data_IF_051153969070
#
_entry.id   IF_051153969070
#
_cell.length_a   1.000
_cell.length_b   1.000
_cell.length_c   1.000
_cell.angle_alpha   90.00
_cell.angle_beta   90.00
_cell.angle_gamma   90.00
#
_symmetry.space_group_name_H-M   'P 1'
#
loop_
_entity.id
_entity.type
_entity.pdbx_description
1 polymer ?
#
# COMPACT_ATOMS: atom_id res chain seq x y z
N UNK A 1 -18.38 41.86 21.67
CA UNK A 1 -19.10 40.85 21.41
C UNK A 1 -17.94 39.96 20.96
N UNK A 2 -17.45 39.36 21.92
CA UNK A 2 -16.23 38.35 21.07
C UNK A 2 -17.14 37.01 21.23
N UNK A 3 -16.78 36.19 19.88
CA UNK A 3 -16.84 34.54 19.77
C UNK A 3 -15.83 33.91 20.10
N UNK A 4 -16.40 33.11 21.37
CA UNK A 4 -15.57 32.11 21.72
C UNK A 4 -15.53 31.39 20.82
N UNK A 5 -13.84 31.08 20.71
CA UNK A 5 -13.63 30.06 20.09
C UNK A 5 -13.80 28.08 20.75
N UNK A 6 -14.39 27.80 20.62
CA UNK A 6 -14.16 26.33 21.17
C UNK A 6 -12.92 25.28 20.67
N UNK A 7 -12.10 25.30 21.69
CA UNK A 7 -10.96 24.78 21.65
C UNK A 7 -11.60 23.34 22.26
N UNK A 8 -11.43 22.18 20.99
CA UNK A 8 -11.71 21.07 21.74
C UNK A 8 -10.70 20.28 22.30
N UNK A 9 -11.31 20.14 23.46
CA UNK A 9 -10.52 19.09 24.74
C UNK A 9 -9.77 18.27 24.07
N UNK A 10 -8.30 18.21 23.74
CA UNK A 10 -7.33 16.85 23.23
C UNK A 10 -7.41 16.35 24.78
N UNK A 11 -8.63 15.31 24.77
CA UNK A 11 -8.75 14.34 25.97
C UNK A 11 -6.71 13.51 25.54
N UNK A 12 -6.25 13.25 26.71
CA UNK A 12 -4.75 13.01 26.81
C UNK A 12 -5.15 11.59 25.95
N UNK A 13 -4.39 11.23 25.51
CA UNK A 13 -4.02 10.00 25.06
C UNK A 13 -3.47 8.91 25.81
N UNK A 14 -3.97 8.85 27.09
CA UNK A 14 -2.93 8.01 28.39
C UNK A 14 -3.97 6.84 28.31
N UNK A 15 -4.66 6.53 27.47
CA UNK A 15 -5.48 5.11 27.92
C UNK A 15 -5.75 4.29 26.27
N UNK A 16 -4.92 4.26 24.83
CA UNK A 16 -5.26 3.00 23.95
C UNK A 16 -4.80 2.09 25.01
N UNK A 17 -5.91 0.71 25.00
CA UNK A 17 -5.33 0.07 25.40
C UNK A 17 -3.81 -0.72 24.36
N UNK A 18 -3.22 -1.63 24.46
CA UNK A 18 -2.53 -2.60 23.83
C UNK A 18 -2.75 -3.33 23.03
N UNK A 19 -4.27 -2.83 22.41
CA UNK A 19 -4.29 -3.13 21.09
C UNK A 19 -3.38 -2.94 20.02
N UNK A 20 -2.42 -4.02 19.56
CA UNK A 20 -1.67 -3.25 18.43
C UNK A 20 -2.47 -2.61 17.30
N UNK A 21 -1.88 -1.89 17.86
CA UNK A 21 -2.52 -0.92 16.24
C UNK A 21 -2.97 -1.09 15.08
N UNK A 22 -3.96 -1.49 14.46
CA UNK A 22 -4.72 -2.26 13.13
C UNK A 22 -3.78 -1.25 12.08
N UNK A 23 -3.06 -1.38 11.23
CA UNK A 23 -2.51 -0.87 10.34
C UNK A 23 -1.97 0.08 10.44
N UNK A 24 -0.79 0.00 11.34
CA UNK A 24 -0.15 0.54 11.79
C UNK A 24 1.18 1.16 10.36
N UNK A 25 1.01 0.68 9.55
CA UNK A 25 1.80 1.03 8.24
C UNK A 25 0.98 2.31 7.30
N UNK A 26 -0.53 2.39 7.70
CA UNK A 26 -0.96 3.44 7.45
C UNK A 26 -1.00 4.76 7.63
N UNK A 27 0.13 4.66 8.28
CA UNK A 27 1.02 6.01 8.42
C UNK A 27 2.50 6.34 8.49
N UNK A 28 2.77 5.44 7.59
CA UNK A 28 3.78 5.73 6.06
C UNK A 28 3.61 6.51 5.10
N UNK A 29 4.29 7.20 5.09
CA UNK A 29 4.34 8.46 4.17
C UNK A 29 5.33 8.50 3.10
N UNK A 30 6.14 7.21 2.98
CA UNK A 30 7.15 7.29 2.26
C UNK A 30 6.75 5.08 1.64
N UNK A 31 7.13 5.50 0.43
CA UNK A 31 6.69 3.79 0.26
C UNK A 31 7.96 3.21 -1.26
N UNK A 32 8.35 2.32 -1.18
CA UNK A 32 8.82 2.05 -2.51
C UNK A 32 8.15 1.06 -3.18
N UNK A 33 8.35 0.71 -4.81
CA UNK A 33 7.97 -0.15 -5.59
C UNK A 33 8.79 -0.66 -6.31
N UNK A 34 9.21 -2.23 -6.44
CA UNK A 34 10.49 -2.86 -7.33
C UNK A 34 9.73 -3.51 -8.08
N UNK A 35 10.35 -4.31 -8.92
CA UNK A 35 9.87 -4.99 -9.85
C UNK A 35 11.30 -6.19 -10.19
N UNK A 36 11.33 -7.35 -10.53
CA UNK A 36 12.61 -8.59 -10.51
C UNK A 36 12.41 -8.63 -12.33
N UNK A 37 13.62 -8.45 -12.01
CA UNK A 37 13.90 -8.02 -14.17
C UNK A 37 15.05 -9.43 -14.32
N UNK A 38 15.68 -9.97 -13.01
CA UNK A 38 16.22 -11.52 -13.52
C UNK A 38 15.64 -12.49 -13.24
N UNK A 39 16.15 -13.83 -13.23
CA UNK A 39 15.80 -15.26 -13.27
C UNK A 39 15.99 -15.73 -11.34
N UNK A 40 17.37 -15.14 -10.62
CA UNK A 40 16.85 -15.29 -9.44
C UNK A 40 16.61 -13.72 -8.39
N UNK A 41 15.24 -14.30 -7.71
CA UNK A 41 15.05 -13.53 -6.52
C UNK A 41 15.42 -12.66 -5.26
N UNK A 42 16.63 -13.87 -5.13
CA UNK A 42 17.63 -13.39 -4.21
C UNK A 42 18.65 -12.53 -4.89
N UNK A 43 19.10 -12.10 -5.68
CA UNK A 43 20.49 -11.42 -6.11
C UNK A 43 19.75 -10.09 -6.61
N UNK A 44 19.90 -9.23 -5.18
CA UNK A 44 19.32 -8.27 -5.48
C UNK A 44 20.04 -6.51 -6.40
N UNK A 45 20.62 -7.41 -7.16
CA UNK A 45 20.82 -6.86 -8.66
C UNK A 45 20.03 -7.45 -9.86
N UNK A 46 18.98 -8.22 -9.60
CA UNK A 46 18.21 -8.68 -10.15
C UNK A 46 16.46 -7.81 -10.22
N UNK A 47 16.40 -7.28 -8.73
CA UNK A 47 15.81 -6.17 -8.17
C UNK A 47 15.79 -4.54 -9.30
N UNK A 48 14.90 -4.32 -10.07
CA UNK A 48 14.95 -2.83 -10.47
C UNK A 48 13.79 -1.74 -9.47
N UNK A 49 14.46 -0.80 -9.20
CA UNK A 49 13.25 0.25 -9.08
C UNK A 49 11.78 1.22 -9.65
N UNK A 50 11.44 0.37 -9.36
CA UNK A 50 10.27 1.53 -10.11
C UNK A 50 9.82 2.82 -9.53
N UNK A 51 9.41 3.21 -8.51
CA UNK A 51 8.74 3.94 -7.98
C UNK A 51 9.10 4.31 -6.69
N UNK A 52 9.17 5.38 -6.00
CA UNK A 52 9.05 6.04 -4.46
C UNK A 52 8.05 7.33 -4.76
N UNK A 53 7.56 7.56 -3.11
CA UNK A 53 6.74 8.13 -2.76
C UNK A 53 5.35 7.97 -1.88
N UNK A 54 4.59 8.23 -2.16
CA UNK A 54 3.15 8.14 -1.67
C UNK A 54 2.70 6.54 -1.96
N UNK A 55 2.23 5.72 -1.13
CA UNK A 55 1.49 4.49 -1.40
C UNK A 55 0.74 4.57 -2.66
N UNK A 56 -0.60 5.36 -2.71
CA UNK A 56 -0.78 5.14 -4.33
C UNK A 56 -0.18 5.66 -5.55
N UNK A 57 0.62 6.76 -5.10
CA UNK A 57 1.67 6.55 -6.60
C UNK A 57 2.72 4.82 -7.11
N UNK A 58 2.99 4.62 -5.67
CA UNK A 58 3.65 3.66 -6.28
C UNK A 58 3.02 2.38 -6.38
N UNK A 59 1.09 2.09 -6.24
CA UNK A 59 0.47 1.33 -6.76
C UNK A 59 0.15 1.43 -7.65
N UNK A 60 0.11 2.59 -8.60
CA UNK A 60 -0.19 2.72 -9.69
C UNK A 60 1.10 2.40 -10.99
N UNK A 61 2.64 2.77 -10.51
CA UNK A 61 3.13 1.79 -10.90
C UNK A 61 3.09 0.45 -11.39
N UNK A 62 2.30 -0.10 -10.38
CA UNK A 62 2.37 -1.60 -9.81
C UNK A 62 1.23 -2.05 -10.98
N UNK A 63 0.18 -0.56 -11.38
CA UNK A 63 -1.11 -1.56 -12.32
C UNK A 63 -0.97 -2.04 -13.45
N UNK A 64 0.19 -2.08 -14.06
CA UNK A 64 0.68 -2.58 -15.34
C UNK A 64 0.41 -4.25 -14.85
N UNK A 65 1.50 -4.36 -13.95
CA UNK A 65 1.81 -5.77 -13.01
C UNK A 65 0.85 -6.90 -12.74
N UNK A 66 -0.21 -5.30 -12.36
CA UNK A 66 -1.71 -6.36 -11.50
C UNK A 66 -2.15 -6.69 -12.74
N UNK A 67 -2.89 -6.01 -13.64
CA UNK A 67 -3.39 -6.32 -14.92
C UNK A 67 -2.88 -7.65 -15.58
N UNK A 68 -1.49 -7.70 -15.60
CA UNK A 68 -0.94 -8.87 -16.58
C UNK A 68 -1.71 -9.90 -15.91
N UNK A 69 -1.34 -10.19 -14.18
CA UNK A 69 -1.52 -11.09 -13.44
C UNK A 69 -3.27 -11.75 -13.33
N UNK A 70 -3.82 -10.58 -13.65
CA UNK A 70 -5.30 -10.68 -13.92
C UNK A 70 -5.80 -11.40 -15.13
N UNK A 71 -5.56 -10.98 -16.09
CA UNK A 71 -5.41 -11.52 -17.31
C UNK A 71 -4.50 -13.19 -17.40
N UNK A 72 -3.67 -13.16 -16.96
CA UNK A 72 -3.15 -14.42 -16.97
C UNK A 72 -3.92 -15.24 -16.34
N UNK A 73 -4.79 -14.86 -14.90
CA UNK A 73 -5.65 -15.87 -14.20
C UNK A 73 -6.39 -16.11 -14.90
N UNK A 74 -7.44 -15.08 -15.42
CA UNK A 74 -8.76 -15.22 -16.34
C UNK A 74 -8.11 -16.33 -17.34
N UNK A 75 -7.65 -16.08 -18.09
CA UNK A 75 -7.16 -16.88 -19.22
C UNK A 75 -7.04 -18.41 -18.60
N UNK A 76 -6.02 -19.00 -17.69
CA UNK A 76 -6.04 -19.82 -17.08
C UNK A 76 -7.64 -20.49 -16.35
N UNK A 77 -8.24 -19.86 -16.17
CA UNK A 77 -9.33 -20.24 -15.41
C UNK A 77 -10.72 -20.74 -16.75
N UNK A 78 -10.21 -20.58 -17.75
CA UNK A 78 -10.87 -20.94 -19.38
C UNK A 78 -12.42 -19.99 -19.19
N UNK A 79 -11.76 -19.05 -18.81
CA UNK A 79 -12.30 -17.49 -19.63
C UNK A 79 -12.04 -17.38 -20.88
N UNK A 80 -11.88 -18.18 -21.59
CA UNK A 80 -11.22 -18.43 -22.62
C UNK A 80 -12.57 -18.80 -24.01
N UNK A 81 -13.53 -18.79 -23.79
CA UNK A 81 -15.09 -18.82 -23.97
C UNK A 81 -15.65 -17.16 -23.50
N UNK A 82 -15.20 -16.80 -22.87
CA UNK A 82 -16.07 -15.20 -22.61
C UNK A 82 -15.71 -14.04 -23.52
N UNK A 83 -14.70 -14.42 -24.54
CA UNK A 83 -14.36 -13.58 -25.39
C UNK A 83 -15.73 -13.43 -25.97
N UNK A 84 -16.87 -13.97 -26.01
CA UNK A 84 -18.02 -13.88 -26.61
C UNK A 84 -19.16 -12.99 -26.08
N UNK A 85 -18.48 -12.42 -24.69
CA UNK A 85 -19.08 -11.50 -24.40
C UNK A 85 -18.63 -10.33 -23.35
N UNK A 86 -17.52 -9.82 -24.60
CA UNK A 86 -16.41 -8.57 -24.02
C UNK A 86 -16.78 -7.78 -22.86
N UNK A 87 -18.18 -7.31 -22.67
CA UNK A 87 -18.35 -6.83 -21.13
C UNK A 87 -18.33 -7.27 -20.22
N UNK A 88 -18.82 -8.88 -20.28
CA UNK A 88 -18.95 -9.56 -19.08
C UNK A 88 -17.18 -9.68 -18.52
N UNK A 89 -16.43 -9.81 -19.20
CA UNK A 89 -15.06 -9.68 -19.47
C UNK A 89 -14.17 -8.76 -18.55
N UNK A 90 -14.74 -7.38 -19.25
CA UNK A 90 -14.35 -6.27 -18.43
C UNK A 90 -14.36 -5.84 -17.04
N UNK A 91 -16.32 -6.17 -17.10
CA UNK A 91 -16.90 -6.41 -15.58
C UNK A 91 -15.80 -6.85 -14.46
N UNK A 92 -15.61 -8.16 -14.83
CA UNK A 92 -14.83 -9.17 -13.99
C UNK A 92 -13.29 -8.59 -13.94
N UNK A 93 -12.61 -8.39 -14.61
CA UNK A 93 -11.88 -7.92 -15.41
C UNK A 93 -11.42 -6.65 -13.74
N UNK A 94 -12.31 -5.53 -14.13
CA UNK A 94 -12.36 -5.03 -13.10
C UNK A 94 -12.68 -4.94 -11.32
N UNK A 95 -13.64 -5.90 -11.74
CA UNK A 95 -13.45 -6.25 -9.70
C UNK A 95 -12.60 -7.39 -9.22
N UNK A 96 -12.18 -7.93 -10.26
CA UNK A 96 -10.65 -8.60 -10.00
C UNK A 96 -9.39 -7.66 -9.78
N UNK A 97 -9.76 -6.47 -10.31
CA UNK A 97 -8.19 -5.65 -10.26
C UNK A 97 -9.15 -5.38 -8.61
N UNK A 98 -10.14 -4.26 -8.71
CA UNK A 98 -10.46 -4.04 -7.00
C UNK A 98 -10.13 -4.33 -5.59
N UNK A 99 -10.30 -6.28 -6.19
CA UNK A 99 -10.18 -6.99 -4.62
C UNK A 99 -8.52 -6.94 -4.37
N UNK A 100 -8.20 -7.42 -5.60
CA UNK A 100 -6.38 -7.23 -5.30
C UNK A 100 -5.94 -6.16 -4.90
N UNK A 101 -6.31 -4.64 -5.25
CA UNK A 101 -5.84 -3.62 -5.09
C UNK A 101 -6.21 -3.52 -2.99
N UNK A 102 -7.39 -3.68 -2.48
CA UNK A 102 -8.04 -4.23 -1.44
C UNK A 102 -7.03 -4.98 -1.02
N UNK A 103 -6.95 -5.73 -1.09
CA UNK A 103 -5.76 -6.63 -0.60
C UNK A 103 -4.08 -6.48 0.00
N UNK A 104 -3.64 -5.49 -1.22
CA UNK A 104 -2.61 -5.24 -1.34
C UNK A 104 -2.63 -3.98 -0.47
N UNK A 105 -3.21 -3.52 -0.34
CA UNK A 105 -3.63 -2.07 0.54
C UNK A 105 -4.12 -2.61 1.97
N UNK A 106 -4.50 -3.51 2.11
CA UNK A 106 -4.79 -4.03 3.57
C UNK A 106 -3.21 -4.78 4.23
N UNK A 107 -2.62 -5.50 3.44
CA UNK A 107 -1.53 -6.23 3.78
C UNK A 107 -0.57 -5.56 3.98
N UNK A 108 -0.26 -4.53 3.15
CA UNK A 108 1.19 -3.04 3.02
C UNK A 108 1.03 -2.20 4.63
N UNK A 109 -0.75 -2.35 4.50
CA UNK A 109 -0.82 -1.11 6.02
C UNK A 109 -0.77 -2.29 7.27
N UNK A 110 -0.45 -3.48 7.19
CA UNK A 110 -0.51 -4.29 8.57
C UNK A 110 0.45 -4.45 8.84
N UNK A 111 1.72 -5.33 7.62
CA UNK A 111 2.98 -5.91 7.68
C UNK A 111 3.90 -4.75 7.45
N UNK A 112 3.58 -3.43 6.32
CA UNK A 112 4.57 -2.49 6.08
C UNK A 112 5.31 -3.10 4.94
N UNK A 113 4.55 -4.40 3.82
CA UNK A 113 5.01 -4.57 2.89
C UNK A 113 4.06 -5.45 1.80
N UNK A 114 4.38 -6.23 0.56
CA UNK A 114 3.31 -6.88 0.31
C UNK A 114 4.92 -7.26 -1.11
N UNK A 115 4.82 -8.72 -1.20
CA UNK A 115 6.15 -9.28 -2.05
C UNK A 115 5.02 -10.50 -2.66
N UNK A 116 5.44 -10.45 -3.80
CA UNK A 116 5.43 -11.72 -5.22
C UNK A 116 6.54 -11.83 -5.54
N UNK A 117 6.68 -12.91 -6.47
CA UNK A 117 8.03 -13.46 -7.16
C UNK A 117 8.34 -12.46 -8.12
N UNK A 118 7.61 -11.27 -8.78
CA UNK A 118 8.06 -10.55 -9.76
C UNK A 118 8.03 -9.39 -9.07
N UNK A 119 7.34 -8.68 -8.37
CA UNK A 119 7.36 -7.32 -7.72
C UNK A 119 7.40 -7.52 -6.36
N UNK A 120 7.60 -5.90 -5.64
CA UNK A 120 7.52 -5.69 -4.12
C UNK A 120 6.90 -4.13 -3.92
N UNK A 121 5.94 -3.91 -2.95
CA UNK A 121 5.63 -2.62 -1.85
C UNK A 121 5.88 -2.46 -0.97
N UNK A 122 7.00 -1.69 -0.92
CA UNK A 122 7.19 -2.14 0.82
C UNK A 122 7.27 -0.48 1.70
N UNK A 123 7.03 -0.30 2.79
CA UNK A 123 7.18 0.91 3.55
C UNK A 123 8.45 1.08 3.79
N UNK A 124 9.13 2.54 3.44
CA UNK A 124 10.60 2.48 4.03
C UNK A 124 10.82 3.26 5.87
N UNK A 125 9.74 3.11 6.22
CA UNK A 125 9.48 3.22 7.56
C UNK A 125 9.59 2.02 8.21
N UNK A 126 10.30 1.80 9.45
CA UNK A 126 9.54 0.71 10.31
C UNK A 126 8.34 0.85 11.24
N UNK A 127 7.87 -0.14 11.51
CA UNK A 127 6.73 -0.68 12.55
C UNK A 127 7.20 0.45 13.81
N UNK A 128 8.20 0.99 14.27
CA UNK A 128 8.51 1.88 15.46
C UNK A 128 7.94 3.19 15.07
N UNK A 129 8.65 3.57 13.81
CA UNK A 129 8.56 4.74 13.28
C UNK A 129 7.31 5.05 12.87
N UNK A 130 6.33 4.28 12.26
CA UNK A 130 4.98 4.46 12.23
C UNK A 130 4.25 4.23 13.16
N UNK A 131 4.48 3.74 14.42
CA UNK A 131 3.45 3.52 15.67
C UNK A 131 4.21 5.18 16.32
N UNK A 132 4.88 5.51 16.76
CA UNK A 132 5.55 6.93 16.80
C UNK A 132 4.40 8.06 16.33
N UNK A 133 4.70 7.94 14.77
CA UNK A 133 3.58 9.21 13.97
C UNK A 133 2.09 8.40 14.32
N UNK A 134 1.90 7.54 14.64
CA UNK A 134 0.14 7.13 15.23
C UNK A 134 -0.17 8.24 16.40
N UNK A 135 0.61 7.47 17.35
CA UNK A 135 0.63 8.15 18.79
C UNK A 135 1.04 10.25 18.94
N UNK A 136 2.20 9.95 18.37
CA UNK A 136 2.46 11.90 17.88
C UNK A 136 2.36 12.79 16.39
N UNK A 137 1.74 12.07 15.93
CA UNK A 137 1.28 12.78 14.68
C UNK A 137 2.94 13.32 14.01
N UNK A 138 2.87 12.93 12.72
CA UNK A 138 4.15 12.92 12.08
C UNK A 138 4.67 14.22 11.85
N UNK A 139 6.23 13.92 12.57
CA UNK A 139 7.11 15.38 12.99
C UNK A 139 7.35 15.52 11.60
N UNK A 140 6.93 17.05 11.33
CA UNK A 140 7.10 17.18 9.89
C UNK A 140 8.32 18.23 9.86
N UNK A 141 8.97 17.75 8.75
CA UNK A 141 10.83 17.85 8.68
C UNK A 141 10.92 19.08 9.03
N UNK A 142 9.95 20.39 9.21
CA UNK A 142 10.58 21.47 9.81
C UNK A 142 10.76 22.26 11.13
N UNK A 143 11.05 21.29 12.13
CA UNK A 143 11.49 21.04 13.66
C UNK A 143 12.76 21.16 13.06
N UNK A 144 13.20 22.18 13.82
CA UNK A 144 14.81 22.65 13.99
C UNK A 144 15.52 21.92 14.91
N UNK A 145 16.55 20.80 14.77
CA UNK A 145 17.04 20.79 15.77
C UNK A 145 17.51 21.95 16.82
N UNK A 146 17.22 21.80 17.89
CA UNK A 146 17.72 22.34 19.24
C UNK A 146 19.05 21.44 19.86
#
# INVERSE_FOLDING_TARGET
MARKNFLREVKSISSIPKTRIKDVFAHSDYWEAWELCGDDENDPDNWSFLADGSFDNCLEQLRLHLNIEIDRQLTRERYADTIEHPQEFFDEMTRRYQLRVEEITKQCFQKGEYLTPYWSLRSMLNRHQCEYIAKHGNPSPNSPRT
#
